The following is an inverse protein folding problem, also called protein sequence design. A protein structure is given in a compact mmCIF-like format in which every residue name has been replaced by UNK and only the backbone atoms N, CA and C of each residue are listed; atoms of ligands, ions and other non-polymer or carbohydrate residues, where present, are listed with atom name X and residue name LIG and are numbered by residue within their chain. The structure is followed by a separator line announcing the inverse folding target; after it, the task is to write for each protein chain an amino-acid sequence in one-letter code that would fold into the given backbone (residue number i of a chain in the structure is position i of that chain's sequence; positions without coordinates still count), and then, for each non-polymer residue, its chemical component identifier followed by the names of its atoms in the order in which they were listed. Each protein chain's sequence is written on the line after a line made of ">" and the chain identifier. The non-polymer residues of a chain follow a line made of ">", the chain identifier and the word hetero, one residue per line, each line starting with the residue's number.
data_IF_446518864869
#
_entry.id   IF_446518864869
#
_cell.length_a   1.000
_cell.length_b   1.000
_cell.length_c   1.000
_cell.angle_alpha   90.00
_cell.angle_beta   90.00
_cell.angle_gamma   90.00
#
_symmetry.space_group_name_H-M   'P 1'
#
loop_
_entity.id
_entity.type
_entity.pdbx_description
1 polymer ?
#
# COMPACT_ATOMS: atom_id res chain seq x y z
N UNK A 1 -9.82 2.97 -17.06
CA UNK A 1 -10.31 4.15 -17.16
C UNK A 1 -9.21 5.11 -16.91
N UNK A 2 -9.35 6.34 -17.56
CA UNK A 2 -8.62 7.70 -17.33
C UNK A 2 -8.37 8.25 -15.55
N UNK A 3 -7.96 8.89 -14.69
CA UNK A 3 -8.82 9.11 -13.23
C UNK A 3 -9.29 10.20 -14.00
N UNK A 4 -10.56 10.67 -13.39
CA UNK A 4 -10.57 11.62 -12.91
C UNK A 4 -10.11 12.93 -11.99
N UNK A 5 -9.14 13.38 -12.73
CA UNK A 5 -8.69 14.20 -11.29
C UNK A 5 -9.16 15.46 -10.53
N UNK A 6 -8.77 15.52 -9.00
CA UNK A 6 -10.18 15.69 -7.90
C UNK A 6 -10.12 17.36 -8.23
N UNK A 7 -11.65 17.36 -7.86
CA UNK A 7 -12.49 18.31 -8.04
C UNK A 7 -12.77 18.84 -9.87
N UNK A 8 -11.91 17.94 -10.68
CA UNK A 8 -13.06 18.25 -11.96
C UNK A 8 -14.25 17.38 -11.95
N UNK A 9 -15.23 18.11 -12.73
CA UNK A 9 -16.76 17.55 -13.17
C UNK A 9 -16.03 15.81 -13.58
N UNK A 10 -17.14 15.42 -13.15
CA UNK A 10 -17.25 13.53 -13.39
C UNK A 10 -17.29 14.03 -15.24
N UNK A 11 -17.05 12.53 -15.95
CA UNK A 11 -17.51 12.53 -17.17
C UNK A 11 -19.01 12.17 -17.51
N UNK A 12 -19.57 12.57 -18.73
CA UNK A 12 -21.05 12.62 -19.33
C UNK A 12 -21.82 10.98 -18.94
N UNK A 13 -22.48 10.32 -17.91
CA UNK A 13 -23.04 8.99 -17.61
C UNK A 13 -22.29 8.65 -16.71
N UNK A 14 -21.36 9.17 -15.86
CA UNK A 14 -20.73 8.90 -14.39
C UNK A 14 -21.02 9.52 -13.64
N UNK A 15 -21.73 8.73 -12.81
CA UNK A 15 -22.27 9.72 -11.61
C UNK A 15 -21.40 9.58 -9.91
N UNK A 16 -20.25 8.61 -10.13
CA UNK A 16 -19.56 8.37 -8.79
C UNK A 16 -18.40 8.56 -9.58
N UNK A 17 -17.48 8.99 -8.03
CA UNK A 17 -15.66 8.80 -8.21
C UNK A 17 -15.17 7.55 -7.61
N UNK A 18 -14.60 7.16 -8.53
CA UNK A 18 -13.38 5.93 -8.56
C UNK A 18 -12.52 6.44 -7.63
N UNK A 19 -11.40 5.11 -6.85
CA UNK A 19 -10.60 5.55 -6.21
C UNK A 19 -9.50 6.13 -6.30
N UNK A 20 -9.42 5.81 -8.00
CA UNK A 20 -8.26 6.54 -8.29
C UNK A 20 -8.58 7.98 -8.75
N UNK A 21 -9.52 8.67 -8.64
CA UNK A 21 -9.85 10.09 -9.08
C UNK A 21 -9.94 10.69 -7.70
N UNK A 22 -8.78 9.69 -6.85
CA UNK A 22 -8.92 11.28 -5.70
C UNK A 22 -7.07 11.95 -5.92
N UNK A 23 -6.68 11.18 -6.80
CA UNK A 23 -5.41 11.76 -7.40
C UNK A 23 -4.34 11.94 -6.57
N UNK A 24 -4.13 10.72 -5.42
CA UNK A 24 -3.52 10.56 -4.25
C UNK A 24 -1.84 10.42 -5.00
N UNK A 25 -1.92 9.32 -6.13
CA UNK A 25 -0.37 9.71 -6.55
C UNK A 25 0.38 10.40 -6.83
N UNK A 26 -0.61 11.79 -7.70
CA UNK A 26 -0.37 12.54 -7.95
C UNK A 26 0.18 13.82 -6.90
N UNK A 27 -0.34 13.57 -5.90
CA UNK A 27 -0.16 14.71 -4.61
C UNK A 27 1.31 13.84 -3.73
N UNK A 28 1.29 12.61 -3.63
CA UNK A 28 2.61 11.77 -3.45
C UNK A 28 3.57 12.19 -4.00
N UNK A 29 3.28 12.23 -5.37
CA UNK A 29 4.53 12.78 -6.54
C UNK A 29 4.64 13.96 -6.17
N UNK A 30 3.73 15.24 -5.68
CA UNK A 30 4.32 16.26 -5.53
C UNK A 30 5.17 16.58 -4.34
N UNK A 31 4.88 16.04 -3.47
CA UNK A 31 5.46 15.68 -1.99
C UNK A 31 6.90 14.76 -2.15
N UNK A 32 7.13 14.32 -3.19
CA UNK A 32 8.39 13.43 -2.91
C UNK A 32 9.86 13.62 -2.26
N UNK A 33 10.34 15.07 -2.27
CA UNK A 33 11.19 15.57 -1.98
C UNK A 33 10.74 15.99 -0.52
N UNK A 34 9.63 16.43 0.21
CA UNK A 34 9.29 16.51 1.25
C UNK A 34 9.80 15.71 2.49
N UNK A 35 10.42 16.84 3.45
CA UNK A 35 11.36 15.60 4.36
C UNK A 35 10.14 15.16 5.09
N UNK A 36 9.41 15.83 5.48
CA UNK A 36 8.15 15.43 6.91
C UNK A 36 7.46 13.74 6.45
N UNK A 37 7.48 13.71 4.89
CA UNK A 37 7.00 12.57 4.05
C UNK A 37 8.11 11.60 3.98
N UNK A 38 9.17 12.09 4.18
CA UNK A 38 10.02 10.74 4.60
C UNK A 38 10.43 10.50 5.69
N UNK A 39 10.39 11.42 6.97
CA UNK A 39 10.43 11.11 7.83
C UNK A 39 8.96 9.78 8.27
N UNK A 40 7.95 10.61 7.38
CA UNK A 40 6.68 9.53 8.19
C UNK A 40 7.16 7.92 7.73
N UNK A 41 7.82 7.94 6.46
CA UNK A 41 8.05 6.90 5.86
C UNK A 41 8.94 6.12 6.56
N UNK A 42 9.45 6.56 7.23
CA UNK A 42 10.49 5.70 7.74
C UNK A 42 9.78 5.16 8.92
N UNK A 43 9.63 6.51 9.83
CA UNK A 43 8.65 6.27 11.17
C UNK A 43 7.47 4.76 11.02
N UNK A 44 7.20 4.51 9.93
CA UNK A 44 6.22 3.47 9.56
C UNK A 44 6.87 2.61 9.25
N UNK A 45 7.72 2.35 8.09
CA UNK A 45 8.57 1.12 7.80
C UNK A 45 10.09 0.70 8.31
N UNK A 46 10.74 2.22 8.50
CA UNK A 46 11.89 1.84 9.36
C UNK A 46 11.94 0.17 10.37
N UNK A 47 11.09 0.37 11.12
CA UNK A 47 11.40 -1.13 11.96
C UNK A 47 10.97 -2.14 11.66
N UNK A 48 10.20 -2.29 10.62
CA UNK A 48 9.68 -3.78 9.57
C UNK A 48 11.05 -3.70 9.19
N UNK A 49 11.39 -2.92 8.13
CA UNK A 49 13.23 -2.74 7.46
C UNK A 49 13.87 -3.55 8.14
N UNK A 50 14.10 -2.73 9.22
CA UNK A 50 15.55 -3.26 10.50
C UNK A 50 15.09 -4.86 11.29
N UNK A 51 13.50 -5.21 11.44
CA UNK A 51 13.37 -6.73 11.68
C UNK A 51 13.52 -7.46 10.70
N UNK A 52 13.20 -6.83 9.38
CA UNK A 52 13.62 -8.22 8.11
C UNK A 52 15.53 -7.99 8.08
N UNK A 53 16.16 -7.20 8.11
CA UNK A 53 17.35 -6.92 8.29
C UNK A 53 18.39 -8.06 9.39
N UNK A 54 17.79 -7.87 10.25
CA UNK A 54 18.26 -8.45 11.44
C UNK A 54 17.82 -10.24 11.76
N UNK A 55 16.44 -10.23 11.22
CA UNK A 55 16.30 -11.65 11.73
C UNK A 55 16.14 -12.49 10.25
N UNK A 56 16.29 -11.87 8.85
CA UNK A 56 15.76 -12.43 8.00
C UNK A 56 15.24 -13.26 7.03
N UNK A 57 13.90 -12.30 7.84
CA UNK A 57 12.54 -12.60 7.71
C UNK A 57 12.32 -11.59 6.38
N UNK A 58 10.61 -11.64 5.67
CA UNK A 58 10.51 -11.24 4.57
C UNK A 58 8.86 -10.41 5.27
N UNK A 59 8.75 -9.63 6.17
CA UNK A 59 7.47 -9.04 6.51
C UNK A 59 7.06 -7.77 5.32
N UNK A 60 8.35 -7.01 4.59
CA UNK A 60 8.09 -6.21 4.27
C UNK A 60 7.21 -6.62 2.45
N UNK A 61 7.67 -7.38 2.19
CA UNK A 61 7.12 -8.28 1.06
C UNK A 61 5.59 -9.18 1.47
N UNK A 62 5.57 -9.15 2.26
CA UNK A 62 4.08 -10.03 3.05
C UNK A 62 3.23 -8.91 3.30
N UNK A 63 3.64 -7.59 3.77
CA UNK A 63 2.93 -6.47 3.73
C UNK A 63 2.52 -5.90 2.34
N UNK A 64 3.41 -5.74 1.16
CA UNK A 64 3.32 -5.67 0.13
C UNK A 64 2.34 -6.39 -0.50
N UNK A 65 2.21 -7.83 -0.63
CA UNK A 65 1.22 -8.52 -0.99
C UNK A 65 0.05 -8.23 -0.61
N UNK A 66 0.02 -7.98 0.71
CA UNK A 66 -1.34 -7.93 1.17
C UNK A 66 -2.16 -6.33 0.95
N UNK A 67 -1.15 -5.42 0.79
CA UNK A 67 -1.94 -4.31 0.26
C UNK A 67 -2.18 -4.21 -0.60
N UNK A 68 -1.35 -4.87 -1.76
CA UNK A 68 -2.16 -5.11 -3.44
C UNK A 68 -3.17 -6.02 -3.37
N UNK A 69 -3.46 -7.05 -2.86
CA UNK A 69 -4.27 -7.55 -2.23
C UNK A 69 -5.91 -6.49 -1.49
N UNK A 70 -5.47 -5.39 -2.08
CA UNK A 70 -6.46 -4.68 -0.92
C UNK A 70 -6.84 -5.07 0.40
N UNK A 71 -6.19 -5.95 1.09
CA UNK A 71 -6.27 -5.90 2.77
C UNK A 71 -6.85 -7.43 2.47
N UNK A 72 -6.85 -8.39 1.29
CA UNK A 72 -7.41 -9.63 1.55
C UNK A 72 -6.38 -10.62 1.87
N UNK A 73 -6.44 -11.07 3.06
CA UNK A 73 -5.41 -11.56 3.66
C UNK A 73 -5.38 -12.98 3.00
N UNK A 74 -6.37 -13.83 2.36
CA UNK A 74 -6.25 -15.15 1.60
C UNK A 74 -6.12 -14.79 0.46
N UNK A 75 -6.07 -13.80 -0.34
CA UNK A 75 -5.37 -13.64 -1.70
C UNK A 75 -4.01 -13.25 -1.56
N UNK A 76 -3.55 -12.70 -0.68
CA UNK A 76 -2.15 -12.23 -0.25
C UNK A 76 -1.53 -13.54 0.19
N UNK A 77 -2.00 -14.46 0.86
CA UNK A 77 -1.31 -15.29 0.94
C UNK A 77 -1.44 -16.54 -0.42
N UNK A 78 -2.24 -16.87 -1.02
CA UNK A 78 -2.13 -17.19 -2.40
C UNK A 78 -1.36 -16.72 -3.37
N UNK A 79 -1.01 -15.05 -3.23
CA UNK A 79 0.09 -14.53 -4.53
C UNK A 79 1.59 -14.89 -3.76
N UNK A 80 1.91 -14.79 -2.68
CA UNK A 80 2.94 -15.10 -2.04
C UNK A 80 3.20 -16.56 -1.80
N UNK A 81 2.45 -17.38 -2.39
CA UNK A 81 2.71 -18.75 -2.25
C UNK A 81 2.81 -19.53 -0.50
N UNK A 82 2.42 -18.33 0.53
CA UNK A 82 2.59 -18.90 1.94
C UNK A 82 1.17 -19.31 2.11
N UNK A 83 1.46 -20.49 3.18
CA UNK A 83 -0.10 -20.80 3.89
C UNK A 83 -0.27 -19.16 4.83
N UNK A 84 -2.17 -19.05 4.72
CA UNK A 84 -2.74 -18.32 5.40
C UNK A 84 -2.60 -18.21 7.13
N UNK A 85 -1.82 -19.14 7.70
CA UNK A 85 -1.27 -19.24 9.16
C UNK A 85 -0.17 -18.31 9.15
N UNK A 86 0.60 -18.66 8.62
CA UNK A 86 2.01 -17.81 7.70
C UNK A 86 1.74 -15.85 7.65
N UNK A 87 1.11 -16.02 6.88
CA UNK A 87 0.42 -14.45 6.88
C UNK A 87 -0.39 -14.00 7.89
N UNK A 88 -0.72 -14.54 8.57
CA UNK A 88 -1.63 -14.34 9.87
C UNK A 88 -0.61 -13.62 10.75
N UNK A 89 -0.08 -14.73 11.20
CA UNK A 89 1.46 -14.43 11.89
C UNK A 89 2.30 -13.16 11.70
N UNK A 90 2.81 -12.87 10.60
CA UNK A 90 3.22 -11.83 9.78
C UNK A 90 2.47 -10.70 10.61
N UNK A 91 1.46 -10.97 10.21
CA UNK A 91 0.33 -9.20 9.91
C UNK A 91 0.17 -8.68 11.28
N UNK A 92 0.50 -10.02 12.26
CA UNK A 92 0.28 -9.56 13.87
C UNK A 92 1.39 -9.18 15.27
N UNK A 93 2.71 -9.41 13.97
CA UNK A 93 3.67 -8.80 14.19
C UNK A 93 4.00 -7.26 14.41
#
# INVERSE_FOLDING_TARGET
>A
AEATAPGLPLPSGRSFHERSDIGLRGLLFALRDDLRVQDYAERQLGPLLDHDARHGTDLVTTLWGYLDAAGNKTVAARSAGLSRETVYQRLRT
#
